data_IF_725437530965
#
_entry.id   IF_725437530965
#
_cell.length_a   1.000
_cell.length_b   1.000
_cell.length_c   1.000
_cell.angle_alpha   90.00
_cell.angle_beta   90.00
_cell.angle_gamma   90.00
#
_symmetry.space_group_name_H-M   'P 1'
#
loop_
_entity.id
_entity.type
_entity.pdbx_description
1 polymer ?
#
# COMPACT_ATOMS: atom_id res chain seq x y z
N UNK A 1 31.02 -17.36 -24.16
CA UNK A 1 31.13 -16.56 -25.25
C UNK A 1 29.85 -15.98 -25.54
N UNK A 2 29.00 -16.35 -25.35
CA UNK A 2 27.31 -16.39 -25.54
C UNK A 2 26.75 -14.93 -24.49
N UNK A 3 27.46 -14.96 -23.16
CA UNK A 3 26.28 -13.58 -22.42
C UNK A 3 26.39 -12.24 -23.49
N UNK A 4 27.63 -12.14 -23.96
CA UNK A 4 27.71 -10.78 -24.81
C UNK A 4 26.59 -10.81 -25.84
N UNK A 5 26.49 -11.83 -26.26
CA UNK A 5 25.65 -11.13 -27.43
C UNK A 5 23.70 -11.02 -27.23
N UNK A 6 23.47 -12.23 -26.07
CA UNK A 6 22.37 -11.93 -25.11
C UNK A 6 21.69 -10.41 -24.95
N UNK A 7 22.71 -10.03 -24.21
CA UNK A 7 22.66 -8.72 -23.72
C UNK A 7 22.59 -7.59 -24.69
N UNK A 8 23.65 -7.58 -25.67
CA UNK A 8 23.23 -6.95 -27.05
C UNK A 8 21.94 -7.12 -27.50
N UNK A 9 21.33 -8.23 -27.87
CA UNK A 9 20.38 -8.74 -28.48
C UNK A 9 18.92 -8.18 -27.50
N UNK A 10 19.00 -7.96 -25.94
CA UNK A 10 18.16 -7.57 -25.14
C UNK A 10 18.49 -5.88 -25.17
N UNK A 11 19.05 -5.24 -25.25
CA UNK A 11 19.51 -4.05 -25.25
C UNK A 11 19.09 -3.06 -26.88
N UNK A 12 19.60 -3.55 -27.94
CA UNK A 12 18.67 -3.61 -28.97
C UNK A 12 16.97 -3.67 -28.80
N UNK A 13 16.85 -4.55 -28.50
CA UNK A 13 15.00 -4.95 -28.36
C UNK A 13 14.22 -3.77 -27.33
N UNK A 14 14.92 -2.88 -26.33
CA UNK A 14 14.75 -2.49 -25.62
C UNK A 14 14.60 -0.61 -26.18
N UNK A 15 15.82 -0.47 -26.92
CA UNK A 15 15.75 0.55 -27.56
C UNK A 15 15.07 0.83 -29.02
N UNK A 16 14.64 -0.52 -29.81
CA UNK A 16 13.91 -0.46 -30.80
C UNK A 16 12.00 -0.43 -30.31
N UNK A 17 11.80 -0.97 -28.94
CA UNK A 17 10.47 -1.01 -28.24
C UNK A 17 10.38 0.34 -27.25
N UNK A 18 11.60 0.78 -27.21
CA UNK A 18 11.03 2.09 -25.78
C UNK A 18 10.78 1.49 -24.47
N UNK A 19 11.10 0.00 -24.62
CA UNK A 19 10.90 -0.87 -23.16
C UNK A 19 11.20 -1.33 -23.03
N UNK A 20 11.61 -1.42 -21.22
CA UNK A 20 12.00 -2.41 -20.48
C UNK A 20 11.45 -3.31 -20.62
N UNK A 21 11.91 -4.73 -21.48
CA UNK A 21 10.29 -6.08 -21.47
C UNK A 21 10.22 -6.55 -19.93
N UNK A 22 11.28 -6.88 -19.12
CA UNK A 22 10.81 -7.81 -17.92
C UNK A 22 10.60 -6.43 -16.62
N UNK A 23 10.56 -5.25 -16.60
CA UNK A 23 10.15 -4.48 -15.92
C UNK A 23 8.64 -4.44 -16.37
N UNK A 24 8.50 -4.40 -17.45
CA UNK A 24 6.94 -4.06 -18.30
C UNK A 24 5.59 -5.45 -17.62
N UNK A 25 6.60 -6.52 -17.95
CA UNK A 25 5.84 -7.71 -17.97
C UNK A 25 5.62 -7.63 -16.12
N UNK A 26 6.37 -7.43 -15.34
CA UNK A 26 6.49 -7.52 -13.44
C UNK A 26 5.38 -6.31 -13.61
N UNK A 27 5.21 -5.18 -14.42
CA UNK A 27 4.27 -4.29 -14.08
C UNK A 27 3.03 -4.94 -14.14
N UNK A 28 2.94 -5.96 -15.31
CA UNK A 28 1.25 -6.03 -15.18
C UNK A 28 1.13 -7.49 -14.66
N UNK A 29 1.83 -8.42 -14.20
CA UNK A 29 1.83 -9.08 -13.24
C UNK A 29 0.90 -8.80 -11.99
N UNK A 30 1.85 -7.58 -11.52
CA UNK A 30 1.31 -7.03 -9.71
C UNK A 30 -0.13 -6.26 -9.63
N UNK A 31 -0.11 -5.91 -11.50
CA UNK A 31 -1.38 -5.31 -11.66
C UNK A 31 -2.88 -5.83 -11.59
N UNK A 32 -2.40 -7.17 -11.94
CA UNK A 32 -3.72 -8.30 -12.43
C UNK A 32 -3.56 -8.99 -10.95
N UNK A 33 -2.62 -9.37 -9.95
CA UNK A 33 -2.70 -9.68 -8.61
C UNK A 33 -3.28 -8.59 -7.91
N UNK A 34 -3.20 -7.13 -8.05
CA UNK A 34 -3.74 -6.09 -7.12
C UNK A 34 -5.18 -6.20 -7.40
N UNK A 35 -5.51 -6.30 -8.72
CA UNK A 35 -7.00 -6.26 -9.10
C UNK A 35 -7.84 -7.68 -8.51
N UNK A 36 -7.46 -8.97 -8.62
CA UNK A 36 -7.27 -9.86 -7.40
C UNK A 36 -7.72 -9.76 -6.10
N UNK A 37 -7.02 -9.08 -5.70
CA UNK A 37 -6.40 -9.39 -4.54
C UNK A 37 -7.78 -8.17 -3.51
N UNK A 38 -7.84 -6.66 -4.21
CA UNK A 38 -9.08 -5.88 -4.34
C UNK A 38 -10.68 -6.49 -4.50
N UNK A 39 -10.60 -7.47 -5.52
CA UNK A 39 -12.01 -8.04 -5.88
C UNK A 39 -12.46 -9.34 -4.60
N UNK A 40 -11.39 -10.08 -4.16
CA UNK A 40 -11.99 -11.02 -2.75
C UNK A 40 -11.87 -10.11 -1.61
N UNK A 41 -10.99 -8.94 -1.67
CA UNK A 41 -11.07 -8.31 -0.40
C UNK A 41 -12.45 -7.96 -0.14
N UNK A 42 -12.58 -7.09 -1.17
CA UNK A 42 -14.61 -6.52 -1.57
C UNK A 42 -15.40 -7.40 -1.02
N UNK A 43 -15.20 -8.79 -1.32
CA UNK A 43 -16.04 -10.33 -1.30
C UNK A 43 -16.08 -10.21 0.34
N UNK A 44 -15.25 -10.47 0.78
CA UNK A 44 -14.59 -10.57 2.71
C UNK A 44 -15.53 -9.26 3.13
N UNK A 45 -15.34 -8.46 2.79
CA UNK A 45 -15.23 -6.94 3.92
C UNK A 45 -17.08 -6.21 3.56
N UNK A 46 -17.39 -6.66 1.93
CA UNK A 46 -18.64 -6.01 1.76
C UNK A 46 -19.83 -6.88 1.38
N UNK A 47 -19.47 -7.94 0.20
CA UNK A 47 -20.70 -8.60 0.11
C UNK A 47 -20.68 -9.51 1.21
N UNK A 48 -19.80 -10.49 2.17
CA UNK A 48 -20.69 -11.28 2.70
C UNK A 48 -21.30 -10.92 3.69
N UNK A 49 -20.82 -10.19 4.52
CA UNK A 49 -21.87 -9.83 5.43
C UNK A 49 -23.34 -8.74 5.11
N UNK A 50 -23.24 -8.70 3.64
CA UNK A 50 -24.63 -7.74 3.17
C UNK A 50 -25.35 -9.31 3.03
N UNK A 51 -24.44 -10.43 2.40
CA UNK A 51 -25.14 -11.35 1.52
C UNK A 51 -26.01 -12.14 3.07
N UNK A 52 -25.36 -12.40 4.27
CA UNK A 52 -25.99 -12.65 5.37
C UNK A 52 -26.96 -12.42 6.45
N UNK A 53 -26.67 -10.91 6.12
CA UNK A 53 -27.67 -10.08 7.04
C UNK A 53 -27.54 -10.26 8.06
N UNK A 54 -28.51 -8.83 8.84
CA UNK A 54 -28.44 -8.82 10.35
C UNK A 54 -28.54 -9.87 11.36
N UNK A 55 -29.06 -11.15 10.95
CA UNK A 55 -29.80 -11.99 11.66
C UNK A 55 -28.98 -13.21 11.64
N UNK A 56 -27.69 -13.60 11.39
CA UNK A 56 -27.47 -14.42 11.10
C UNK A 56 -26.76 -15.25 12.01
N UNK A 57 -27.41 -16.69 12.34
CA UNK A 57 -26.28 -17.46 13.19
C UNK A 57 -24.63 -17.76 12.74
N UNK A 58 -23.49 -17.23 13.64
CA UNK A 58 -22.09 -17.08 13.51
C UNK A 58 -21.72 -18.45 12.44
N UNK A 59 -21.81 -19.50 12.79
CA UNK A 59 -21.56 -20.71 12.05
C UNK A 59 -21.55 -20.34 10.16
N UNK A 60 -22.64 -19.74 9.70
CA UNK A 60 -22.81 -19.69 8.41
C UNK A 60 -22.29 -18.43 7.83
N UNK A 61 -21.86 -17.14 8.61
CA UNK A 61 -21.18 -16.29 8.44
C UNK A 61 -19.44 -17.04 8.15
N UNK A 62 -19.35 -17.47 8.76
CA UNK A 62 -17.91 -19.09 8.95
C UNK A 62 -17.72 -19.89 8.18
N UNK A 63 -18.93 -20.03 7.50
CA UNK A 63 -19.10 -21.12 6.54
C UNK A 63 -18.67 -20.15 4.84
N UNK A 64 -19.12 -18.87 4.58
CA UNK A 64 -19.16 -18.28 3.81
C UNK A 64 -18.04 -17.54 3.56
N UNK A 65 -17.50 -17.03 4.62
CA UNK A 65 -15.58 -16.91 4.90
C UNK A 65 -15.01 -17.68 3.98
N UNK A 66 -15.02 -18.70 4.86
CA UNK A 66 -14.49 -20.23 4.13
C UNK A 66 -14.78 -20.22 3.17
N UNK A 67 -15.69 -20.24 2.61
CA UNK A 67 -15.95 -20.47 0.75
C UNK A 67 -14.93 -19.83 0.19
N UNK A 68 -15.34 -18.02 0.10
CA UNK A 68 -14.80 -17.57 0.19
C UNK A 68 -13.16 -16.99 -0.51
N UNK A 69 -13.19 -17.63 0.63
CA UNK A 69 -11.20 -17.87 0.76
C UNK A 69 -11.13 -19.18 -0.04
N UNK A 70 -11.41 -20.53 -0.01
CA UNK A 70 -11.19 -21.37 -0.83
C UNK A 70 -11.70 -21.07 -2.46
N UNK A 71 -12.12 -19.97 -2.85
CA UNK A 71 -12.07 -19.41 -4.11
C UNK A 71 -11.16 -19.03 -4.28
N UNK A 72 -10.73 -17.66 -3.94
CA UNK A 72 -9.65 -16.90 -3.49
C UNK A 72 -8.50 -17.68 -4.15
N UNK A 73 -8.07 -19.25 -2.83
CA UNK A 73 -6.87 -19.51 -3.69
C UNK A 73 -6.89 -20.69 -4.95
N UNK A 74 -8.33 -21.24 -4.94
CA UNK A 74 -8.11 -21.63 -6.41
C UNK A 74 -8.00 -20.71 -7.44
N UNK A 75 -8.74 -19.47 -7.50
CA UNK A 75 -8.39 -18.66 -9.27
C UNK A 75 -6.48 -17.89 -8.68
N UNK A 76 -6.70 -17.97 -7.76
CA UNK A 76 -5.05 -17.69 -7.45
C UNK A 76 -3.98 -18.66 -7.97
N UNK A 77 -4.04 -20.24 -7.74
CA UNK A 77 -3.21 -21.11 -8.62
C UNK A 77 -3.35 -20.87 -10.17
N UNK A 78 -4.76 -21.22 -10.45
CA UNK A 78 -4.84 -21.13 -11.81
C UNK A 78 -4.54 -19.54 -12.30
N UNK A 79 -4.52 -18.24 -11.56
CA UNK A 79 -4.17 -16.96 -12.68
C UNK A 79 -2.57 -17.00 -12.29
N UNK A 80 -2.02 -17.18 -11.50
CA UNK A 80 -0.32 -17.36 -10.99
C UNK A 80 0.25 -18.16 -12.08
N UNK A 81 -0.32 -20.03 -12.60
CA UNK A 81 -0.17 -20.81 -13.61
C UNK A 81 -0.06 -19.80 -14.88
N UNK A 82 -0.91 -19.46 -15.09
CA UNK A 82 -1.53 -18.60 -16.69
C UNK A 82 -0.56 -17.65 -16.15
N UNK A 83 -0.36 -16.96 -15.57
CA UNK A 83 1.03 -15.59 -15.63
C UNK A 83 2.62 -16.22 -16.20
N UNK A 84 2.69 -17.13 -14.99
CA UNK A 84 4.20 -17.41 -15.86
C UNK A 84 4.18 -18.07 -16.74
N UNK A 85 3.06 -18.71 -17.38
CA UNK A 85 3.16 -19.27 -19.15
C UNK A 85 3.07 -18.08 -20.10
N UNK A 86 2.23 -16.83 -19.49
CA UNK A 86 2.18 -15.47 -19.88
C UNK A 86 3.23 -14.66 -20.51
N UNK A 87 4.39 -14.82 -19.09
CA UNK A 87 5.71 -14.08 -18.70
C UNK A 87 6.21 -14.98 -19.49
N UNK A 88 6.80 -15.89 -19.48
CA UNK A 88 7.69 -16.70 -20.27
C UNK A 88 7.39 -16.82 -21.95
N UNK A 89 6.14 -16.51 -22.37
CA UNK A 89 5.61 -16.42 -23.83
C UNK A 89 6.51 -14.73 -24.45
N UNK A 90 5.93 -14.13 -23.26
CA UNK A 90 6.44 -12.67 -23.84
C UNK A 90 7.58 -12.52 -23.57
N UNK A 91 8.50 -12.83 -22.85
CA UNK A 91 10.51 -12.63 -22.75
C UNK A 91 10.80 -13.38 -23.95
N UNK A 92 10.13 -14.74 -24.56
CA UNK A 92 10.37 -15.37 -25.30
C UNK A 92 10.19 -15.49 -26.61
N UNK A 93 9.05 -14.04 -26.90
CA UNK A 93 8.42 -13.85 -28.21
C UNK A 93 8.09 -12.51 -28.90
N UNK A 94 7.35 -12.02 -27.37
CA UNK A 94 6.98 -10.90 -27.99
C UNK A 94 7.39 -9.58 -27.92
N UNK A 95 8.69 -9.92 -26.68
CA UNK A 95 9.50 -8.83 -26.66
C UNK A 95 11.15 -8.78 -27.35
N UNK A 96 11.52 -9.93 -28.46
CA UNK A 96 12.36 -10.57 -28.68
C UNK A 96 12.75 -9.71 -30.16
N UNK A 97 13.85 -9.63 -30.67
CA UNK A 97 13.73 -8.91 -32.21
C UNK A 97 14.10 -10.40 -33.10
N UNK A 98 13.46 -10.53 -34.14
CA UNK A 98 13.24 -11.58 -35.09
C UNK A 98 15.03 -11.99 -35.46
N UNK A 99 15.60 -13.26 -35.71
CA UNK A 99 17.07 -12.91 -36.57
C UNK A 99 17.03 -11.82 -37.85
N UNK A 100 17.62 -11.23 -38.22
CA UNK A 100 17.79 -10.25 -39.66
C UNK A 100 16.84 -9.37 -39.78
N UNK A 101 16.36 -9.02 -38.56
CA UNK A 101 15.66 -7.84 -38.39
C UNK A 101 16.83 -6.63 -37.82
N UNK A 102 18.06 -6.71 -37.14
CA UNK A 102 18.91 -6.33 -36.67
C UNK A 102 19.95 -6.18 -38.27
N UNK A 103 19.54 -5.33 -38.51
CA UNK A 103 20.53 -4.41 -39.49
C UNK A 103 20.39 -3.34 -39.42
N UNK A 104 21.47 -2.16 -39.39
CA UNK A 104 22.81 -2.31 -39.46
C UNK A 104 23.37 -1.30 -38.37
N UNK A 105 24.39 -1.48 -37.57
CA UNK A 105 25.56 -0.82 -36.80
C UNK A 105 26.37 0.44 -38.29
N UNK A 106 25.28 0.56 -38.59
CA UNK A 106 26.31 1.73 -39.54
C UNK A 106 27.55 1.81 -39.98
N UNK A 107 27.53 1.26 -41.06
CA UNK A 107 28.13 1.28 -42.69
C UNK A 107 27.60 2.88 -42.71
N UNK A 108 28.63 3.73 -42.76
CA UNK A 108 28.43 4.80 -43.76
C UNK A 108 27.76 4.98 -44.80
N UNK A 109 27.34 5.78 -45.13
CA UNK A 109 26.79 6.67 -46.62
C UNK A 109 25.72 6.20 -46.91
N UNK A 110 24.40 6.94 -46.80
CA UNK A 110 23.53 7.51 -47.37
C UNK A 110 22.78 8.97 -46.57
N UNK A 111 22.40 9.34 -47.79
CA UNK A 111 21.88 11.14 -47.76
C UNK A 111 21.97 11.54 -47.11
N UNK A 112 23.07 12.82 -46.82
CA UNK A 112 22.52 14.44 -46.34
C UNK A 112 21.25 14.80 -46.78
N UNK A 113 20.27 14.42 -45.97
CA UNK A 113 19.16 15.21 -45.37
C UNK A 113 20.00 15.89 -43.56
N UNK A 114 19.67 17.28 -44.34
CA UNK A 114 19.78 18.29 -43.52
C UNK A 114 18.59 18.55 -42.83
N UNK A 115 18.15 17.72 -42.08
CA UNK A 115 17.15 17.80 -40.79
C UNK A 115 17.43 18.73 -40.07
N UNK A 116 18.01 20.20 -40.10
CA UNK A 116 17.21 20.99 -39.20
C UNK A 116 16.65 21.30 -38.84
N UNK A 117 15.83 19.99 -37.75
CA UNK A 117 15.14 19.77 -36.38
C UNK A 117 15.38 20.80 -34.90
N UNK A 118 14.87 22.17 -35.54
CA UNK A 118 14.62 22.32 -34.75
C UNK A 118 15.14 23.05 -33.25
N UNK A 119 15.86 22.01 -32.86
CA UNK A 119 16.56 21.93 -31.03
C UNK A 119 17.84 22.09 -31.52
N UNK A 120 18.78 23.22 -31.31
CA UNK A 120 19.75 23.41 -31.33
C UNK A 120 20.28 22.04 -29.96
N UNK A 121 21.65 21.90 -30.11
CA UNK A 121 22.45 21.30 -28.74
C UNK A 121 22.26 21.51 -27.93
N UNK A 122 22.55 23.32 -27.89
CA UNK A 122 22.26 23.93 -26.73
C UNK A 122 20.90 24.19 -26.46
N UNK A 123 20.13 24.12 -26.67
CA UNK A 123 18.57 24.24 -26.03
C UNK A 123 18.02 22.66 -25.84
N UNK A 124 18.68 21.64 -26.20
CA UNK A 124 18.83 20.32 -25.33
C UNK A 124 19.66 20.55 -23.67
N UNK A 125 20.86 21.08 -23.89
CA UNK A 125 21.66 21.53 -22.57
C UNK A 125 20.93 22.07 -21.82
N UNK A 126 20.00 23.24 -22.13
CA UNK A 126 18.99 24.18 -21.28
C UNK A 126 17.51 23.75 -20.65
N UNK A 127 17.34 22.61 -21.50
CA UNK A 127 16.48 21.56 -20.78
C UNK A 127 16.82 20.67 -20.39
N UNK A 128 17.87 20.39 -20.34
CA UNK A 128 18.56 18.81 -19.36
C UNK A 128 18.82 19.86 -17.93
N UNK A 129 19.46 20.85 -17.66
CA UNK A 129 19.71 21.83 -16.65
C UNK A 129 18.35 22.53 -16.16
N UNK A 130 17.22 22.50 -16.81
CA UNK A 130 16.15 22.85 -15.86
C UNK A 130 15.71 21.97 -15.39
N UNK A 131 15.78 20.35 -16.34
CA UNK A 131 14.52 19.05 -16.23
C UNK A 131 15.50 18.86 -14.13
N UNK A 132 17.34 18.70 -14.51
CA UNK A 132 17.85 18.71 -13.28
C UNK A 132 17.35 19.29 -12.02
N UNK A 133 17.20 20.83 -12.29
CA UNK A 133 16.68 21.88 -11.20
C UNK A 133 15.12 21.12 -10.57
N UNK A 134 14.85 21.12 -11.87
CA UNK A 134 13.04 20.45 -11.23
C UNK A 134 13.49 18.84 -10.70
N UNK A 135 14.13 18.39 -10.85
CA UNK A 135 14.41 16.91 -10.26
C UNK A 135 14.90 17.53 -8.70
N UNK A 136 15.90 18.25 -9.04
CA UNK A 136 16.47 19.03 -6.98
C UNK A 136 15.36 19.79 -6.18
N UNK A 137 14.13 20.77 -7.33
CA UNK A 137 13.34 20.72 -6.29
C UNK A 137 12.30 19.98 -5.64
N UNK A 138 11.72 18.79 -6.33
CA UNK A 138 11.05 17.94 -6.48
C UNK A 138 11.69 16.90 -5.25
N UNK A 139 12.87 16.30 -5.42
CA UNK A 139 13.67 15.69 -3.97
C UNK A 139 13.87 16.65 -2.82
N UNK A 140 13.78 17.43 -3.11
CA UNK A 140 13.55 18.39 -1.34
C UNK A 140 12.57 18.42 -0.91
N UNK A 141 11.25 18.70 -2.03
CA UNK A 141 9.85 18.70 -1.64
C UNK A 141 9.69 17.15 -1.10
N UNK A 142 9.52 16.12 -1.58
CA UNK A 142 9.59 14.36 -1.15
C UNK A 142 10.18 14.57 0.25
N UNK A 143 11.79 14.90 0.37
CA UNK A 143 12.31 15.02 1.52
C UNK A 143 11.22 15.83 3.13
N UNK A 144 11.15 17.22 2.48
CA UNK A 144 9.99 17.31 3.61
C UNK A 144 8.66 16.87 3.64
N UNK A 145 7.77 16.45 2.76
CA UNK A 145 6.89 15.63 2.73
C UNK A 145 6.93 14.35 4.04
N UNK A 146 8.08 13.42 3.48
CA UNK A 146 8.84 12.59 4.23
C UNK A 146 8.91 12.77 5.67
N UNK A 147 9.88 13.79 6.04
CA UNK A 147 9.74 14.21 7.40
C UNK A 147 8.36 14.52 7.83
N UNK A 148 7.71 15.20 7.10
CA UNK A 148 5.98 15.64 7.76
C UNK A 148 5.22 14.22 8.06
N UNK A 149 5.42 13.50 7.13
CA UNK A 149 4.87 11.98 7.56
C UNK A 149 5.44 11.17 8.93
N UNK A 150 6.59 11.10 8.68
CA UNK A 150 7.04 10.74 10.10
C UNK A 150 6.79 11.50 11.48
N UNK A 151 6.36 12.85 11.35
CA UNK A 151 5.67 13.52 12.32
C UNK A 151 4.28 13.58 12.44
N UNK A 152 3.50 13.13 11.80
CA UNK A 152 2.09 13.04 11.77
C UNK A 152 1.72 11.77 12.52
N UNK A 153 2.80 10.71 11.80
CA UNK A 153 3.06 9.50 12.69
C UNK A 153 3.22 9.48 14.11
N UNK A 154 4.50 10.17 14.53
CA UNK A 154 4.70 10.31 15.80
C UNK A 154 3.31 10.60 16.69
N UNK A 155 2.66 11.36 16.11
CA UNK A 155 1.67 12.36 16.45
C UNK A 155 0.47 11.77 16.88
N UNK A 156 0.16 10.53 15.52
CA UNK A 156 -1.46 9.74 15.97
C UNK A 156 -0.76 8.44 16.83
N UNK A 157 0.32 8.21 16.95
CA UNK A 157 0.56 7.41 17.97
C UNK A 157 0.51 7.80 19.12
N UNK A 158 0.97 9.15 19.75
CA UNK A 158 0.69 9.65 21.00
C UNK A 158 -0.44 9.84 21.23
N UNK A 159 -1.57 9.90 20.45
CA UNK A 159 -2.47 10.45 20.72
C UNK A 159 -3.64 8.87 20.56
N UNK A 160 -2.86 7.85 19.94
CA UNK A 160 -3.90 6.31 20.19
C UNK A 160 -3.01 5.86 21.76
N UNK A 161 -1.86 6.45 22.15
CA UNK A 161 -2.00 6.08 23.91
C UNK A 161 -2.74 6.54 24.67
N UNK A 162 -2.44 8.39 24.24
CA UNK A 162 -3.52 8.79 25.24
C UNK A 162 -5.14 8.43 25.50
N UNK A 163 -5.05 8.03 24.16
CA UNK A 163 -6.85 8.08 24.37
C UNK A 163 -7.01 6.33 24.61
N UNK A 164 -6.19 5.56 24.72
CA UNK A 164 -5.97 4.19 25.40
C UNK A 164 -5.94 4.23 27.18
N UNK A 165 -5.05 5.39 27.60
CA UNK A 165 -5.36 5.57 29.07
C UNK A 165 -6.76 6.09 29.27
N UNK A 166 -7.17 7.53 28.70
CA UNK A 166 -8.03 7.33 28.73
C UNK A 166 -9.58 6.95 29.18
N UNK A 167 -9.51 5.46 28.25
CA UNK A 167 -10.10 4.86 28.30
C UNK A 167 -10.08 3.54 29.43
N UNK A 168 -8.79 3.36 30.13
CA UNK A 168 -8.96 2.94 31.42
C UNK A 168 -9.05 3.63 32.50
N UNK A 169 -8.72 4.52 32.54
CA UNK A 169 -9.29 5.87 33.49
C UNK A 169 -10.76 5.82 33.67
N UNK A 170 -11.25 5.84 32.84
CA UNK A 170 -12.80 6.01 32.54
C UNK A 170 -13.70 4.09 33.04
N UNK A 171 -13.16 3.37 32.78
CA UNK A 171 -12.76 1.75 33.19
C UNK A 171 -13.25 1.67 34.65
N UNK A 172 -11.93 2.15 34.70
CA UNK A 172 -11.71 2.57 36.58
C UNK A 172 -12.60 3.49 37.58
N UNK A 173 -13.14 4.27 36.62
CA UNK A 173 -14.24 4.91 37.30
C UNK A 173 -16.00 4.34 36.79
N UNK A 174 -15.96 4.10 36.33
CA UNK A 174 -17.00 2.92 35.70
C UNK A 174 -16.99 1.74 36.53
N UNK A 175 -16.06 1.43 37.37
CA UNK A 175 -15.75 -0.13 38.19
C UNK A 175 -16.89 -0.42 39.16
N UNK A 176 -17.48 -1.20 39.36
CA UNK A 176 -18.43 -1.08 40.18
C UNK A 176 -17.67 -1.04 41.97
N UNK A 177 -16.13 -1.56 41.86
CA UNK A 177 -15.58 -1.52 43.18
C UNK A 177 -15.62 0.02 43.48
N UNK A 178 -15.28 0.64 42.68
CA UNK A 178 -14.88 2.25 42.72
C UNK A 178 -16.00 2.64 43.32
N UNK A 179 -17.17 2.94 42.37
CA UNK A 179 -18.20 3.39 42.84
C UNK A 179 -18.81 2.54 44.15
N UNK A 180 -18.91 1.48 44.39
CA UNK A 180 -19.68 1.34 45.98
C UNK A 180 -18.42 1.54 47.52
N UNK A 181 -17.52 1.54 46.61
CA UNK A 181 -16.51 2.37 47.71
C UNK A 181 -16.56 3.34 48.37
N UNK A 182 -16.72 4.64 46.88
CA UNK A 182 -17.20 6.01 47.21
C UNK A 182 -18.87 6.44 47.99
N UNK A 183 -19.68 5.30 47.43
CA UNK A 183 -21.35 5.17 48.05
C UNK A 183 -20.72 4.95 49.73
N UNK A 184 -19.92 4.03 49.65
CA UNK A 184 -19.87 3.24 51.67
C UNK A 184 -19.27 4.12 52.36
N UNK A 185 -18.35 5.00 51.89
CA UNK A 185 -17.68 6.23 52.48
C UNK A 185 -18.57 7.06 52.91
N UNK A 186 -19.17 7.87 51.79
CA UNK A 186 -19.96 8.97 51.93
C UNK A 186 -21.01 8.37 52.59
N UNK A 187 -21.75 7.66 52.62
CA UNK A 187 -22.48 6.61 53.55
C UNK A 187 -22.03 6.89 55.55
N UNK A 188 -20.61 6.28 55.60
CA UNK A 188 -20.11 6.25 57.11
C UNK A 188 -19.72 7.15 57.28
N UNK A 189 -19.32 8.50 56.57
CA UNK A 189 -18.89 9.81 56.89
C UNK A 189 -20.68 10.62 57.36
N UNK A 190 -21.69 10.69 57.21
CA UNK A 190 -22.62 10.94 56.97
C UNK A 190 -23.02 10.10 58.53
N UNK A 191 -23.00 9.19 58.64
CA UNK A 191 -23.21 8.28 60.01
C UNK A 191 -22.50 9.03 61.22
N UNK A 192 -21.37 8.94 61.08
CA UNK A 192 -20.17 9.47 61.86
C UNK A 192 -20.31 11.07 62.54
N UNK A 193 -20.68 11.51 61.19
CA UNK A 193 -21.18 13.10 61.63
C UNK A 193 -22.19 12.97 62.25
N UNK A 194 -22.96 12.50 61.83
CA UNK A 194 -24.58 12.79 62.74
C UNK A 194 -24.27 11.77 64.45
N UNK A 195 -23.44 11.13 64.57
CA UNK A 195 -23.17 10.20 66.17
C UNK A 195 -22.16 11.44 66.76
N UNK A 196 -21.22 12.21 65.96
CA UNK A 196 -20.71 13.58 67.22
C UNK A 196 -21.48 14.50 66.72
N UNK A 197 -22.45 14.69 66.32
CA UNK A 197 -23.41 15.61 66.50
C UNK A 197 -24.48 15.51 67.22
N UNK A 198 -24.76 14.38 67.86
CA UNK A 198 -25.67 13.52 68.81
C UNK A 198 -25.23 13.36 70.02
N UNK A 199 -23.82 13.41 70.26
CA UNK A 199 -23.17 13.16 71.12
C UNK A 199 -22.48 14.89 71.83
N UNK A 200 -22.48 16.08 70.99
CA UNK A 200 -22.37 17.33 71.29
C UNK A 200 -23.49 17.85 71.65
N UNK A 201 -24.60 17.20 71.36
CA UNK A 201 -25.64 17.87 72.36
C UNK A 201 -26.59 17.42 73.80
N UNK A 202 -25.44 16.35 74.21
CA UNK A 202 -25.55 15.76 75.46
C UNK A 202 -24.69 16.21 76.78
N UNK A 203 -24.54 17.34 76.53
CA UNK A 203 -23.43 18.09 77.89
C UNK A 203 -24.17 19.44 78.06
#
# INVERSE_FOLDING_TARGET
>A
MEESDESAAAAAAEAALGLNAPLFVNSVLNAVDDVRYGAFEYCLQEAAPEAVGAATATQKAEELERGVISIHNLVKDVLDKRMSNWENYCLQHCFTIPEGFLMREDDSSSAKGSLNDGNSDSDLDAELVSLRKKLEDANNESEELQREISSLERQAECQRNLNSSMAEVLKVFESKSFQDNFQGTTLDSIVVYNKRRKRNHII
#
